data_IF_746462105833
#
_entry.id   IF_746462105833
#
_cell.length_a   1.000
_cell.length_b   1.000
_cell.length_c   1.000
_cell.angle_alpha   90.00
_cell.angle_beta   90.00
_cell.angle_gamma   90.00
#
_symmetry.space_group_name_H-M   'P 1'
#
loop_
_entity.id
_entity.type
_entity.pdbx_description
1 polymer ?
#
# COMPACT_ATOMS: atom_id res chain seq x y z
N UNK A 1 -6.66 29.05 -39.02
CA UNK A 1 -6.79 28.81 -37.55
C UNK A 1 -7.53 28.31 -37.17
N UNK A 2 -7.93 27.15 -36.94
CA UNK A 2 -9.20 26.43 -36.07
C UNK A 2 -8.62 24.71 -35.81
N UNK A 3 -7.46 24.39 -35.93
CA UNK A 3 -7.05 23.32 -35.09
C UNK A 3 -6.56 24.14 -33.65
N UNK A 4 -6.31 25.12 -33.36
CA UNK A 4 -6.20 25.86 -32.13
C UNK A 4 -6.28 25.45 -30.40
N UNK A 5 -8.22 25.00 -31.13
CA UNK A 5 -8.77 24.10 -29.84
C UNK A 5 -8.99 23.06 -29.61
N UNK A 6 -8.39 22.12 -31.07
CA UNK A 6 -8.04 20.86 -30.44
C UNK A 6 -6.27 20.22 -29.92
N UNK A 7 -5.76 21.04 -30.71
CA UNK A 7 -4.34 21.30 -29.68
C UNK A 7 -4.71 21.74 -28.11
N UNK A 8 -5.75 22.68 -27.85
CA UNK A 8 -5.36 23.27 -26.50
C UNK A 8 -6.60 21.98 -25.63
N UNK A 9 -7.17 20.94 -26.15
CA UNK A 9 -7.80 19.90 -25.45
C UNK A 9 -6.97 18.89 -25.60
N UNK A 10 -6.15 18.29 -26.89
CA UNK A 10 -5.44 17.65 -26.69
C UNK A 10 -3.66 17.89 -25.78
N UNK A 11 -3.76 18.86 -25.30
CA UNK A 11 -2.45 19.30 -24.53
C UNK A 11 -3.05 19.27 -22.95
N UNK A 12 -4.52 19.55 -23.04
CA UNK A 12 -5.03 19.32 -21.63
C UNK A 12 -5.33 17.96 -21.01
N UNK A 13 -5.45 16.97 -22.39
CA UNK A 13 -5.70 15.76 -21.52
C UNK A 13 -3.95 15.32 -21.61
N UNK A 14 -3.39 15.33 -22.02
CA UNK A 14 -1.88 15.09 -22.10
C UNK A 14 -1.19 15.42 -20.43
N UNK A 15 -1.58 16.48 -20.43
CA UNK A 15 -1.25 16.91 -18.87
C UNK A 15 -1.58 16.30 -17.86
N UNK A 16 -3.19 15.95 -18.57
CA UNK A 16 -3.49 14.66 -17.31
C UNK A 16 -3.26 13.65 -16.83
N UNK A 17 -2.43 13.23 -18.01
CA UNK A 17 -1.54 11.71 -17.68
C UNK A 17 -0.63 11.66 -16.28
N UNK A 18 -0.03 12.89 -16.32
CA UNK A 18 0.66 13.56 -15.34
C UNK A 18 0.07 13.45 -13.76
N UNK A 19 -1.12 13.16 -13.63
CA UNK A 19 -2.34 13.03 -12.64
C UNK A 19 -1.73 11.85 -11.80
N UNK A 20 -1.72 11.63 -10.86
CA UNK A 20 -1.24 10.56 -9.80
C UNK A 20 -2.60 9.45 -10.40
N UNK A 21 -2.66 8.50 -10.67
CA UNK A 21 -3.33 7.25 -11.18
C UNK A 21 -5.00 7.31 -9.20
N UNK A 22 -5.77 7.58 -10.15
CA UNK A 22 -6.91 7.71 -9.31
C UNK A 22 -6.78 6.51 -7.94
N UNK A 23 -6.86 7.00 -6.91
CA UNK A 23 -6.80 5.42 -5.63
C UNK A 23 -8.10 4.59 -6.14
N UNK A 24 -9.20 4.76 -6.85
CA UNK A 24 -9.72 3.39 -7.47
C UNK A 24 -9.34 2.83 -8.26
N UNK A 25 -8.43 3.67 -9.27
CA UNK A 25 -7.69 2.78 -10.47
C UNK A 25 -6.51 1.96 -9.77
N UNK A 26 -5.74 2.56 -8.42
CA UNK A 26 -5.18 1.53 -8.48
C UNK A 26 -4.97 0.68 -7.23
N UNK A 27 -6.83 0.73 -6.24
CA UNK A 27 -6.89 -0.28 -5.42
C UNK A 27 -7.21 -1.52 -6.70
N UNK A 28 -8.11 -1.41 -7.97
CA UNK A 28 -7.92 -2.76 -8.93
C UNK A 28 -7.26 -3.29 -9.39
N UNK A 29 -5.59 -3.01 -8.97
CA UNK A 29 -4.42 -3.42 -9.25
C UNK A 29 -3.27 -4.09 -8.15
N UNK A 30 -3.43 -4.93 -7.88
CA UNK A 30 -2.83 -5.17 -6.40
C UNK A 30 -1.58 -5.22 -7.10
N UNK A 31 -0.77 -5.76 -8.22
CA UNK A 31 0.56 -6.01 -8.60
C UNK A 31 1.62 -4.51 -8.74
N UNK A 32 0.65 -3.79 -9.32
CA UNK A 32 0.99 -2.32 -9.49
C UNK A 32 0.84 -1.79 -8.22
N UNK A 33 -0.01 -2.23 -7.53
CA UNK A 33 0.08 -1.51 -6.17
C UNK A 33 1.30 -1.83 -5.07
N UNK A 34 1.25 -3.22 -5.38
CA UNK A 34 2.63 -3.50 -4.44
C UNK A 34 4.01 -2.99 -5.02
N UNK A 35 4.53 -3.33 -6.42
CA UNK A 35 5.36 -2.64 -6.73
C UNK A 35 5.58 -0.86 -6.42
N UNK A 36 4.36 -0.36 -6.31
CA UNK A 36 4.59 1.50 -5.80
C UNK A 36 4.70 1.26 -4.38
N UNK A 37 4.59 0.42 -3.42
CA UNK A 37 4.67 0.08 -2.22
C UNK A 37 6.30 0.43 -1.69
N UNK A 38 6.57 -0.44 -2.51
CA UNK A 38 8.44 -0.92 -2.79
C UNK A 38 9.42 0.14 -2.46
N UNK A 39 8.60 1.19 -3.68
CA UNK A 39 9.40 2.32 -4.24
C UNK A 39 9.16 3.24 -3.41
N UNK A 40 8.23 3.27 -2.92
CA UNK A 40 7.37 4.28 -1.85
C UNK A 40 8.36 4.09 -0.24
N UNK A 41 8.90 2.47 -0.27
CA UNK A 41 9.69 2.18 0.92
C UNK A 41 11.07 2.95 0.65
N UNK A 42 11.39 2.48 -0.88
CA UNK A 42 12.91 2.76 -0.99
C UNK A 42 12.92 4.83 -1.29
N UNK A 43 12.10 5.20 -0.86
CA UNK A 43 11.64 6.71 -1.00
C UNK A 43 11.74 7.21 -2.26
N UNK A 44 11.40 6.66 -3.56
CA UNK A 44 11.64 7.18 -5.13
C UNK A 44 10.70 7.90 -5.61
N UNK A 45 9.38 7.96 -4.17
CA UNK A 45 8.62 8.63 -5.20
C UNK A 45 8.26 10.32 -4.10
N UNK A 46 7.41 10.97 -4.21
CA UNK A 46 7.15 12.39 -3.15
C UNK A 46 6.17 11.57 -1.83
N UNK A 47 6.20 12.30 -0.95
CA UNK A 47 5.16 12.16 0.12
C UNK A 47 3.73 12.35 0.12
N UNK A 48 3.41 12.92 -0.69
CA UNK A 48 1.70 12.89 -1.12
C UNK A 48 1.17 11.86 -2.09
N UNK A 49 2.37 11.49 -2.95
CA UNK A 49 2.11 9.98 -3.59
C UNK A 49 1.97 9.02 -2.99
N UNK A 50 2.84 8.70 -2.05
CA UNK A 50 3.02 7.51 -0.98
C UNK A 50 1.98 7.59 -0.29
N UNK A 51 1.64 8.61 0.19
CA UNK A 51 -0.17 8.77 0.84
C UNK A 51 -1.10 8.20 0.46
N UNK A 52 -1.21 8.86 -0.98
CA UNK A 52 -2.36 8.30 -1.92
C UNK A 52 -2.37 6.69 -2.63
N UNK A 53 -0.85 6.02 -2.80
CA UNK A 53 -0.27 4.76 -2.50
C UNK A 53 -1.20 3.64 -1.10
N UNK A 54 -0.82 4.66 -0.15
CA UNK A 54 -1.12 3.82 1.43
C UNK A 54 -2.89 3.84 1.39
N UNK A 55 -3.17 5.02 0.76
CA UNK A 55 -5.19 5.15 0.49
C UNK A 55 -5.70 3.87 -0.11
N UNK A 56 -4.98 3.87 -1.10
CA UNK A 56 -5.17 2.65 -2.43
C UNK A 56 -5.14 1.37 -1.36
N UNK A 57 -4.14 0.85 -1.08
CA UNK A 57 -4.08 -0.12 0.12
C UNK A 57 -5.18 -0.55 0.95
N UNK A 58 -4.79 0.32 1.75
CA UNK A 58 -5.75 0.90 2.75
C UNK A 58 -7.54 0.37 2.16
N UNK A 59 -7.99 1.22 1.25
CA UNK A 59 -9.26 0.67 0.44
C UNK A 59 -9.71 -0.50 0.31
N UNK A 60 -8.55 -1.08 -0.74
CA UNK A 60 -8.66 -2.62 -1.18
C UNK A 60 -8.62 -3.54 0.06
N UNK A 61 -7.76 -3.20 1.46
CA UNK A 61 -8.28 -3.73 2.66
C UNK A 61 -9.08 -4.03 2.95
N UNK A 62 -10.25 -2.90 3.09
CA UNK A 62 -10.94 -2.65 3.60
C UNK A 62 -12.27 -3.63 3.01
N UNK A 63 -12.13 -3.67 1.82
CA UNK A 63 -12.90 -3.95 0.59
C UNK A 63 -13.37 -5.83 0.30
N UNK A 64 -12.14 -6.03 1.57
CA UNK A 64 -12.40 -7.75 1.50
C UNK A 64 -12.03 -8.25 0.10
N UNK A 65 -11.09 -7.43 -0.92
CA UNK A 65 -10.35 -7.78 -1.86
C UNK A 65 -9.09 -8.42 -1.81
N UNK A 66 -7.98 -8.20 -0.62
CA UNK A 66 -6.92 -8.67 -0.38
C UNK A 66 -7.12 -9.95 -0.28
N UNK A 67 -6.30 -10.69 -1.26
CA UNK A 67 -6.41 -12.13 -1.09
C UNK A 67 -5.40 -12.69 -0.13
N UNK A 68 -5.49 -14.25 0.21
CA UNK A 68 -3.83 -14.80 0.73
C UNK A 68 -2.76 -15.13 0.25
N UNK A 69 -3.14 -14.59 -1.08
CA UNK A 69 -1.41 -14.85 -2.30
C UNK A 69 -0.81 -13.54 -2.07
N UNK A 70 -1.45 -12.52 -1.39
CA UNK A 70 -0.69 -11.19 -1.54
C UNK A 70 0.63 -10.68 -0.38
N UNK A 71 0.65 -11.61 0.59
CA UNK A 71 1.78 -11.68 1.03
C UNK A 71 2.38 -12.86 1.45
N UNK A 72 3.56 -13.26 0.66
CA UNK A 72 3.71 -14.49 0.21
C UNK A 72 5.00 -14.71 0.74
N UNK A 73 6.04 -13.41 0.91
CA UNK A 73 6.99 -13.49 1.50
C UNK A 73 6.83 -12.46 2.83
N UNK A 74 8.20 -12.66 3.68
CA UNK A 74 8.44 -11.78 4.89
C UNK A 74 8.51 -10.76 4.63
N UNK A 75 9.23 -10.25 3.51
CA UNK A 75 9.66 -8.87 3.22
C UNK A 75 8.14 -8.34 2.53
N UNK A 76 7.14 -8.61 2.72
CA UNK A 76 5.71 -8.27 1.80
C UNK A 76 4.87 -7.97 3.18
N UNK A 77 5.27 -8.42 4.34
CA UNK A 77 4.69 -7.90 5.65
C UNK A 77 4.51 -6.68 5.94
N UNK A 78 4.08 -6.19 6.42
CA UNK A 78 4.14 -4.46 6.60
C UNK A 78 4.50 -4.84 8.17
N UNK A 79 5.76 -4.05 8.98
CA UNK A 79 6.80 -3.76 10.08
C UNK A 79 5.74 -4.04 11.12
N UNK A 80 6.17 -4.79 12.18
CA UNK A 80 5.25 -4.74 12.95
C UNK A 80 5.39 -3.37 14.27
N UNK A 81 4.69 -2.56 14.44
CA UNK A 81 4.61 -1.18 15.17
C UNK A 81 5.00 -1.60 16.08
N UNK A 82 5.70 -0.78 16.75
CA UNK A 82 6.03 -0.47 18.16
C UNK A 82 5.44 -0.73 18.97
N UNK A 83 4.38 -0.13 19.27
CA UNK A 83 3.21 -0.45 20.22
C UNK A 83 3.11 -2.05 20.49
N UNK A 84 3.66 -3.07 19.80
CA UNK A 84 3.66 -4.38 20.13
C UNK A 84 4.68 -5.24 20.52
N UNK A 85 5.62 -4.17 21.08
CA UNK A 85 6.81 -4.53 21.98
C UNK A 85 6.38 -4.30 22.67
N UNK A 86 6.10 -3.30 23.65
CA UNK A 86 5.77 -2.89 24.68
C UNK A 86 5.06 -4.00 25.85
N UNK A 87 5.67 -4.22 26.47
CA UNK A 87 5.50 -5.02 27.92
C UNK A 87 4.16 -4.43 28.50
N UNK A 88 3.14 -4.85 28.28
CA UNK A 88 1.97 -4.64 29.27
C UNK A 88 2.56 -4.69 30.82
N UNK A 89 2.46 -3.65 31.03
CA UNK A 89 2.91 -3.24 32.71
C UNK A 89 2.38 -4.28 33.91
N UNK A 90 1.07 -5.00 33.45
CA UNK A 90 0.62 -6.22 34.26
C UNK A 90 0.64 -7.54 34.08
N UNK A 91 1.57 -7.85 33.49
CA UNK A 91 1.70 -9.81 32.98
C UNK A 91 2.65 -10.13 33.09
N UNK A 92 2.49 -10.94 34.59
CA UNK A 92 3.27 -11.98 34.86
C UNK A 92 3.33 -13.07 33.97
N UNK A 93 3.79 -12.75 32.56
CA UNK A 93 3.61 -13.72 31.28
C UNK A 93 5.14 -14.41 31.32
N UNK A 94 6.04 -14.60 32.46
CA UNK A 94 7.41 -14.98 32.28
C UNK A 94 6.58 -17.00 32.51
N UNK A 95 6.04 -17.10 31.97
CA UNK A 95 5.60 -18.99 31.92
C UNK A 95 4.39 -18.95 30.83
N UNK A 96 4.69 -19.07 29.15
CA UNK A 96 4.85 -19.84 28.39
C UNK A 96 5.58 -20.06 27.28
N UNK A 97 7.18 -20.11 28.37
CA UNK A 97 7.80 -20.69 27.28
C UNK A 97 7.83 -22.23 27.88
N UNK A 98 6.88 -22.88 27.24
CA UNK A 98 6.40 -24.36 27.14
C UNK A 98 5.69 -24.78 26.41
N UNK A 99 6.33 -25.76 25.59
CA UNK A 99 5.62 -27.39 24.78
C UNK A 99 4.39 -26.99 23.94
N UNK A 100 5.17 -27.01 22.62
CA UNK A 100 5.01 -27.80 21.91
C UNK A 100 5.08 -29.21 21.90
N UNK A 101 3.78 -30.11 22.31
CA UNK A 101 4.50 -31.50 22.13
C UNK A 101 3.02 -31.98 20.79
N UNK A 102 3.81 -32.67 19.68
CA UNK A 102 3.05 -32.99 18.90
C UNK A 102 2.37 -34.27 18.76
N UNK A 103 0.76 -34.43 18.48
CA UNK A 103 0.30 -35.84 18.06
C UNK A 103 0.50 -36.05 16.81
#
# INVERSE_FOLDING_TARGET
MKNAPVLFALTSLLAGCDRPPAVDALAADPSRLHTLRAQCRAGEHGGAFCAQVAQADLRRFLSGKAGPDEYQTLADLPPIPPSFDEPTEGSDATALAGQEDSP
#
